data_IF_320416267331
#
_entry.id   IF_320416267331
#
_cell.length_a   1.000
_cell.length_b   1.000
_cell.length_c   1.000
_cell.angle_alpha   90.00
_cell.angle_beta   90.00
_cell.angle_gamma   90.00
#
_symmetry.space_group_name_H-M   'P 1'
#
loop_
_entity.id
_entity.type
_entity.pdbx_description
1 polymer ?
#
# COMPACT_ATOMS: atom_id res chain seq x y z
N UNK A 1 -27.85 -13.11 0.28
CA UNK A 1 -27.64 -13.33 1.74
C UNK A 1 -26.01 -13.63 1.91
N UNK A 2 -25.12 -12.90 2.30
CA UNK A 2 -23.75 -12.92 2.64
C UNK A 2 -23.66 -14.13 3.74
N UNK A 3 -22.92 -14.50 3.51
CA UNK A 3 -22.41 -16.09 4.34
C UNK A 3 -21.69 -15.49 5.37
N UNK A 4 -21.40 -14.96 6.43
CA UNK A 4 -20.50 -14.86 7.31
C UNK A 4 -19.88 -15.78 7.64
N UNK A 5 -18.76 -16.01 6.44
CA UNK A 5 -17.90 -17.32 7.05
C UNK A 5 -16.92 -16.47 8.15
N UNK A 6 -16.97 -16.84 9.57
CA UNK A 6 -16.57 -16.93 10.77
C UNK A 6 -14.96 -17.41 10.91
N UNK A 7 -14.13 -16.66 10.38
CA UNK A 7 -12.87 -17.53 10.18
C UNK A 7 -12.43 -18.12 11.75
N UNK A 8 -11.64 -19.09 12.14
CA UNK A 8 -11.46 -19.68 13.56
C UNK A 8 -10.57 -18.49 14.69
N UNK A 9 -10.26 -17.31 13.12
CA UNK A 9 -8.78 -16.15 13.93
C UNK A 9 -8.83 -15.18 13.21
N UNK A 10 -8.53 -14.53 13.95
CA UNK A 10 -8.38 -12.75 12.92
C UNK A 10 -7.28 -12.94 12.11
N UNK A 11 -6.29 -13.88 11.86
CA UNK A 11 -5.48 -13.96 11.24
C UNK A 11 -5.54 -14.44 9.96
N UNK A 12 -6.71 -15.78 10.03
CA UNK A 12 -7.14 -16.50 9.01
C UNK A 12 -8.34 -15.52 8.15
N UNK A 13 -9.03 -14.84 9.04
CA UNK A 13 -10.00 -13.67 8.24
C UNK A 13 -8.98 -12.66 7.02
N UNK A 14 -7.78 -12.39 7.92
CA UNK A 14 -7.18 -11.36 6.87
C UNK A 14 -5.99 -12.00 6.03
N UNK A 15 -5.91 -13.51 5.81
CA UNK A 15 -5.20 -14.06 5.00
C UNK A 15 -6.52 -14.16 3.80
N UNK A 16 -7.81 -14.76 4.56
CA UNK A 16 -8.97 -15.26 3.33
C UNK A 16 -8.40 -13.72 2.06
N UNK A 17 -8.75 -12.09 3.06
CA UNK A 17 -8.88 -11.31 2.35
C UNK A 17 -8.15 -10.89 1.28
N UNK A 18 -6.63 -11.27 1.43
CA UNK A 18 -6.26 -11.07 1.00
C UNK A 18 -5.52 -11.91 -0.31
N UNK A 19 -6.04 -13.11 -0.37
CA UNK A 19 -6.33 -14.15 -1.63
C UNK A 19 -7.38 -14.14 -1.97
N UNK A 20 -8.49 -13.23 -1.53
CA UNK A 20 -9.72 -13.22 -2.27
C UNK A 20 -9.23 -11.58 -3.52
N UNK A 21 -8.11 -10.48 -2.62
CA UNK A 21 -7.72 -9.51 -3.35
C UNK A 21 -6.51 -10.19 -4.34
N UNK A 22 -6.10 -11.06 -4.46
CA UNK A 22 -4.86 -12.10 -5.00
C UNK A 22 -5.91 -11.84 -6.13
N UNK A 23 -6.67 -13.05 -5.86
CA UNK A 23 -7.87 -13.30 -7.02
C UNK A 23 -8.49 -12.63 -7.63
N UNK A 24 -9.05 -11.32 -7.69
CA UNK A 24 -9.43 -10.57 -8.59
C UNK A 24 -8.72 -9.58 -9.21
N UNK A 25 -7.54 -9.47 -8.50
CA UNK A 25 -6.32 -8.61 -9.26
C UNK A 25 -5.46 -9.42 -10.01
N UNK A 26 -5.69 -11.05 -10.19
CA UNK A 26 -4.65 -12.03 -10.86
C UNK A 26 -2.97 -11.38 -10.65
N UNK A 27 -2.82 -11.12 -9.45
CA UNK A 27 -1.13 -11.24 -8.70
C UNK A 27 -1.50 -12.12 -7.57
N UNK A 28 -0.01 -12.86 -7.08
CA UNK A 28 0.35 -12.95 -6.48
C UNK A 28 1.43 -13.11 -5.84
N UNK A 29 1.51 -12.73 -4.13
CA UNK A 29 2.40 -12.29 -3.37
C UNK A 29 3.05 -13.39 -3.11
N UNK A 30 4.67 -12.92 -2.90
CA UNK A 30 5.30 -14.26 -2.43
C UNK A 30 4.94 -14.64 -0.50
N UNK A 31 5.17 -15.58 -0.30
CA UNK A 31 5.00 -15.98 1.06
C UNK A 31 5.52 -15.06 2.43
N UNK A 32 6.42 -13.88 2.04
CA UNK A 32 6.90 -13.17 3.06
C UNK A 32 6.32 -12.04 3.27
N UNK A 33 6.20 -11.83 1.74
CA UNK A 33 5.31 -10.38 1.68
C UNK A 33 3.90 -10.53 2.05
N UNK A 34 2.97 -11.52 2.01
CA UNK A 34 1.46 -12.23 2.21
C UNK A 34 1.42 -12.39 3.86
N UNK A 35 2.73 -12.80 4.45
CA UNK A 35 2.84 -12.94 5.47
C UNK A 35 2.85 -11.92 6.40
N UNK A 36 3.86 -10.60 5.97
CA UNK A 36 3.93 -9.25 6.41
C UNK A 36 2.62 -8.33 6.49
N UNK A 37 2.04 -8.25 5.14
CA UNK A 37 0.77 -7.62 4.91
C UNK A 37 -0.24 -8.37 5.89
N UNK A 38 -0.35 -9.68 6.01
CA UNK A 38 -1.29 -10.15 7.01
C UNK A 38 -1.08 -9.18 8.87
N UNK A 39 0.37 -9.37 8.84
CA UNK A 39 0.56 -9.10 10.15
C UNK A 39 0.38 -7.53 10.65
N UNK A 40 1.13 -6.87 9.70
CA UNK A 40 0.51 -5.53 8.79
C UNK A 40 -0.63 -5.00 9.48
N UNK A 41 -1.92 -5.65 8.96
CA UNK A 41 -3.03 -5.68 8.93
C UNK A 41 -3.74 -5.86 10.11
N UNK A 42 -3.22 -6.64 11.03
CA UNK A 42 -4.06 -7.45 11.94
C UNK A 42 -3.04 -6.03 13.21
N UNK A 43 -2.16 -5.45 13.03
CA UNK A 43 -1.58 -4.55 13.32
C UNK A 43 -2.14 -2.88 13.89
N UNK A 44 -2.47 -3.00 12.59
CA UNK A 44 -3.01 -1.27 12.42
C UNK A 44 -4.41 -1.21 12.78
N UNK A 45 -5.25 -2.20 12.59
CA UNK A 45 -6.29 -2.42 12.45
C UNK A 45 -6.86 -2.14 14.08
N UNK A 46 -6.67 -2.74 15.02
CA UNK A 46 -6.30 -2.74 16.54
C UNK A 46 -5.82 -1.58 17.02
N UNK A 47 -5.18 -0.05 16.08
CA UNK A 47 -5.14 1.34 16.45
C UNK A 47 -5.34 2.52 15.58
N UNK A 48 -6.46 2.94 15.88
CA UNK A 48 -7.63 3.73 15.02
C UNK A 48 -6.33 5.43 15.07
N UNK A 49 -5.78 4.82 16.12
CA UNK A 49 -5.07 6.67 16.09
C UNK A 49 -3.63 7.00 14.88
N UNK A 50 -3.36 6.03 14.22
CA UNK A 50 -2.69 6.08 13.32
C UNK A 50 -2.83 6.67 11.66
N UNK A 51 -4.15 7.34 11.58
CA UNK A 51 -5.05 8.16 10.51
C UNK A 51 -4.52 9.30 10.62
N UNK A 52 -4.01 9.96 11.93
CA UNK A 52 -3.81 11.35 12.26
C UNK A 52 -2.43 12.65 12.03
N UNK A 53 -1.72 11.22 12.19
CA UNK A 53 -0.03 11.59 12.00
C UNK A 53 0.40 12.15 10.60
N UNK A 54 1.17 13.19 10.54
CA UNK A 54 2.02 13.56 9.93
C UNK A 54 3.16 12.87 9.14
N UNK A 55 3.24 12.36 8.13
CA UNK A 55 3.92 11.46 7.64
C UNK A 55 5.58 11.53 7.26
N UNK A 56 5.34 12.76 7.40
CA UNK A 56 7.15 13.44 6.38
C UNK A 56 7.84 13.70 7.65
N UNK A 57 7.23 14.47 8.62
CA UNK A 57 8.11 14.61 9.71
C UNK A 57 8.46 13.94 10.55
N UNK A 58 8.03 12.33 10.85
CA UNK A 58 8.07 10.81 11.28
C UNK A 58 9.37 10.79 10.39
N UNK A 59 9.25 10.57 9.57
CA UNK A 59 10.27 10.20 8.32
C UNK A 59 11.71 11.04 8.47
N UNK A 60 11.60 12.37 8.47
CA UNK A 60 12.86 13.18 8.83
C UNK A 60 13.23 13.05 10.62
N UNK A 61 12.37 12.85 11.41
CA UNK A 61 12.76 12.51 12.81
C UNK A 61 13.11 11.12 12.69
N UNK A 62 12.84 10.15 11.99
CA UNK A 62 13.60 8.57 11.84
C UNK A 62 15.19 8.86 11.11
N UNK A 63 15.59 9.65 9.81
CA UNK A 63 16.44 9.56 9.58
C UNK A 63 17.19 10.72 10.75
N UNK A 64 17.13 11.51 11.46
CA UNK A 64 18.10 11.82 12.65
C UNK A 64 18.19 10.93 13.56
N UNK A 65 17.82 9.48 13.71
CA UNK A 65 17.74 8.79 15.01
C UNK A 65 18.79 7.86 14.67
N UNK A 66 19.28 6.90 15.10
CA UNK A 66 20.51 5.61 15.31
C UNK A 66 20.05 4.96 15.48
N UNK A 67 20.89 3.25 14.93
CA UNK A 67 20.58 2.06 14.97
C UNK A 67 18.93 1.44 15.37
N UNK A 68 18.64 0.40 16.21
CA UNK A 68 17.30 0.10 16.03
C UNK A 68 16.14 0.88 15.96
N UNK A 69 16.40 2.17 17.19
CA UNK A 69 15.12 2.99 17.09
C UNK A 69 14.45 3.58 15.35
N UNK A 70 16.28 4.37 14.45
CA UNK A 70 15.79 4.36 12.89
C UNK A 70 15.22 3.13 12.69
N UNK A 71 15.44 2.01 12.66
CA UNK A 71 14.59 1.11 12.37
C UNK A 71 13.58 1.22 12.35
N UNK A 72 12.68 1.18 13.67
CA UNK A 72 11.65 0.52 13.78
C UNK A 72 11.09 2.22 13.74
N UNK A 73 11.00 2.97 13.32
CA UNK A 73 10.72 4.36 13.07
C UNK A 73 10.13 4.57 11.71
N UNK A 74 11.95 4.23 10.41
CA UNK A 74 11.71 3.93 9.44
C UNK A 74 10.76 2.86 8.80
N UNK A 75 10.06 1.64 9.52
CA UNK A 75 9.06 0.41 9.11
C UNK A 75 7.73 0.72 9.37
N UNK A 76 7.86 1.85 10.73
CA UNK A 76 6.60 2.55 11.04
C UNK A 76 6.23 3.40 9.86
N UNK A 77 6.46 4.52 9.09
CA UNK A 77 6.67 5.62 8.12
C UNK A 77 6.20 4.44 7.07
N UNK A 78 6.90 3.53 6.76
CA UNK A 78 6.48 2.74 5.38
C UNK A 78 5.36 1.84 5.57
N UNK A 79 4.99 1.25 6.23
CA UNK A 79 3.81 0.69 6.63
C UNK A 79 2.85 1.76 6.96
N UNK A 80 2.90 2.78 7.15
CA UNK A 80 1.85 3.90 7.32
C UNK A 80 1.63 4.75 5.73
N UNK A 81 2.63 4.55 5.06
CA UNK A 81 2.62 5.30 4.24
C UNK A 81 1.61 4.23 3.19
N UNK A 82 1.87 2.33 3.32
CA UNK A 82 1.27 1.61 2.69
C UNK A 82 -0.08 1.82 3.08
N UNK A 83 -0.69 1.62 4.49
CA UNK A 83 -1.51 1.53 5.17
C UNK A 83 -2.30 2.74 4.09
N UNK A 84 -2.55 4.07 4.19
CA UNK A 84 -2.99 4.79 3.75
C UNK A 84 -3.03 5.38 2.58
N UNK A 85 -1.72 4.99 1.53
CA UNK A 85 -2.35 5.00 0.34
C UNK A 85 -3.30 3.61 -0.48
N UNK A 86 -3.72 2.46 0.41
CA UNK A 86 -4.27 1.77 0.14
C UNK A 86 -6.04 1.76 0.67
N UNK A 87 -6.11 2.19 1.67
CA UNK A 87 -7.38 2.16 2.86
C UNK A 87 -7.85 3.67 2.76
N UNK A 88 -7.22 4.68 2.85
CA UNK A 88 -6.96 6.50 3.09
C UNK A 88 -7.36 6.88 1.92
N UNK A 89 -7.25 6.82 0.87
CA UNK A 89 -6.67 7.90 -0.70
C UNK A 89 -7.61 9.09 -0.52
N UNK A 90 -8.62 9.62 0.06
CA UNK A 90 -9.44 10.32 0.46
C UNK A 90 -9.21 11.36 1.37
N UNK A 91 -8.61 10.72 2.43
CA UNK A 91 -7.70 11.65 3.59
C UNK A 91 -6.80 12.07 2.54
N UNK A 92 -5.87 11.60 2.02
CA UNK A 92 -4.54 12.50 1.27
C UNK A 92 -5.00 13.00 0.54
N UNK A 93 -6.36 12.94 -0.33
CA UNK A 93 -6.20 14.24 -0.91
C UNK A 93 -6.90 15.33 -0.07
N UNK A 94 -7.70 15.26 0.96
CA UNK A 94 -8.18 16.46 1.86
C UNK A 94 -6.71 17.09 2.44
N UNK A 95 -5.76 16.34 2.86
CA UNK A 95 -4.57 17.26 2.88
C UNK A 95 -3.94 17.56 1.93
N UNK A 96 -4.55 18.02 0.83
CA UNK A 96 -3.64 18.03 -0.55
C UNK A 96 -2.57 17.44 -0.91
N UNK A 97 -2.00 16.55 -0.39
CA UNK A 97 -0.98 15.60 -0.85
C UNK A 97 -1.61 14.56 -1.88
N UNK A 98 -0.52 14.63 -2.89
CA UNK A 98 -1.04 13.52 -3.96
C UNK A 98 -0.36 11.90 -3.27
N UNK A 99 -1.20 11.27 -4.04
CA UNK A 99 -1.17 9.84 -3.47
C UNK A 99 0.45 9.30 -3.67
N UNK A 100 1.33 10.27 -4.90
CA UNK A 100 2.52 9.72 -5.01
C UNK A 100 3.88 10.28 -4.12
N UNK A 101 3.47 10.73 -3.39
CA UNK A 101 4.62 11.35 -2.69
C UNK A 101 4.35 10.32 -1.54
N UNK A 102 2.88 9.83 -1.14
CA UNK A 102 3.14 8.45 0.25
C UNK A 102 4.03 7.15 -0.64
N UNK A 103 3.66 6.94 -2.26
CA UNK A 103 4.47 5.92 -2.93
C UNK A 103 5.63 6.23 -2.57
N UNK A 104 6.02 7.12 -3.22
CA UNK A 104 7.97 7.63 -3.10
C UNK A 104 8.45 7.55 -1.71
N UNK A 105 7.62 7.98 -0.70
CA UNK A 105 7.98 7.84 0.31
C UNK A 105 8.00 6.52 1.38
N UNK A 106 7.15 5.99 1.27
CA UNK A 106 7.08 4.50 1.55
C UNK A 106 8.17 3.66 0.71
N UNK A 107 8.12 3.63 -0.57
CA UNK A 107 9.32 2.62 -1.30
C UNK A 107 10.54 3.29 -0.94
N UNK A 108 10.57 4.22 -0.60
CA UNK A 108 12.24 4.86 -0.13
C UNK A 108 12.64 4.44 1.38
N UNK A 109 11.60 4.38 2.26
CA UNK A 109 11.44 4.04 3.57
C UNK A 109 12.15 2.28 3.21
N UNK A 110 11.05 1.88 2.78
CA UNK A 110 11.50 0.10 2.80
C UNK A 110 13.32 -0.34 2.37
N UNK A 111 13.18 0.71 0.88
CA UNK A 111 14.79 0.63 0.33
C UNK A 111 15.87 1.19 1.17
N UNK A 112 15.71 2.42 2.32
CA UNK A 112 16.54 2.83 2.83
C UNK A 112 16.77 1.35 3.95
N UNK A 113 15.57 0.59 4.48
CA UNK A 113 16.00 -0.47 5.58
C UNK A 113 16.29 -1.77 4.93
N UNK A 114 16.03 -2.15 3.59
CA UNK A 114 16.98 -2.88 2.70
C UNK A 114 18.34 -2.74 2.78
N UNK A 115 18.65 -1.35 2.30
CA UNK A 115 20.15 -1.22 2.37
C UNK A 115 20.95 -0.79 3.65
N UNK A 116 20.34 -0.54 4.77
CA UNK A 116 21.26 0.33 6.08
C UNK A 116 20.16 -1.13 7.29
N UNK A 117 19.10 -1.99 7.11
CA UNK A 117 18.79 -2.54 8.20
C UNK A 117 19.55 -3.51 8.86
N UNK A 118 18.58 -4.76 9.56
CA UNK A 118 19.44 -5.98 9.44
C UNK A 118 19.51 -7.15 8.22
N UNK A 119 20.51 -7.10 7.93
CA UNK A 119 20.84 -8.17 6.98
C UNK A 119 19.99 -9.78 7.00
N UNK A 120 19.28 -9.96 7.93
CA UNK A 120 17.90 -11.20 8.17
C UNK A 120 16.73 -10.81 7.56
N UNK A 121 16.65 -9.03 7.34
CA UNK A 121 15.31 -8.77 6.63
C UNK A 121 15.64 -7.79 5.53
N UNK A 122 16.41 -7.67 5.11
CA UNK A 122 17.12 -7.00 4.06
C UNK A 122 16.34 -6.90 2.86
N UNK A 123 16.50 -8.60 2.45
CA UNK A 123 15.43 -8.75 1.06
C UNK A 123 14.33 -8.76 0.76
N UNK A 124 13.39 -9.08 1.85
CA UNK A 124 11.64 -8.93 2.39
C UNK A 124 11.44 -7.06 2.20
N UNK A 125 12.36 -6.70 2.88
CA UNK A 125 12.22 -5.49 2.33
C UNK A 125 12.52 -4.37 0.96
N UNK A 126 13.43 -5.10 0.57
CA UNK A 126 13.67 -4.72 -0.77
C UNK A 126 11.92 -4.93 -1.69
N UNK A 127 11.80 -6.41 -1.60
CA UNK A 127 11.08 -7.21 -2.14
C UNK A 127 9.59 -6.21 -2.04
N UNK A 128 8.97 -5.67 -0.55
CA UNK A 128 8.19 -4.65 -0.16
C UNK A 128 8.32 -3.29 -1.07
N UNK A 129 9.38 -3.04 -1.45
CA UNK A 129 9.70 -1.65 -1.90
C UNK A 129 9.24 -1.86 -3.31
N UNK A 130 9.57 -3.13 -3.95
CA UNK A 130 9.14 -3.39 -5.52
C UNK A 130 7.81 -3.93 -5.40
N UNK A 131 7.54 -4.53 -4.78
CA UNK A 131 5.59 -4.71 -4.83
C UNK A 131 4.88 -3.63 -4.33
N UNK A 132 5.61 -2.09 -3.67
CA UNK A 132 4.61 -1.36 -2.93
C UNK A 132 3.42 -0.88 -3.76
N UNK A 133 3.27 -0.92 -5.15
CA UNK A 133 2.31 -0.61 -5.93
C UNK A 133 1.00 -1.54 -5.73
N UNK A 134 1.73 -3.10 -6.06
CA UNK A 134 0.82 -4.06 -5.83
C UNK A 134 0.60 -3.68 -4.79
N UNK A 135 0.70 -4.00 -3.28
CA UNK A 135 0.49 -3.82 -2.15
C UNK A 135 -0.83 -2.74 -2.01
N UNK A 136 -0.61 -1.60 -2.22
CA UNK A 136 -1.32 -0.49 -2.49
C UNK A 136 -2.80 -1.14 -3.42
N UNK A 137 -2.74 -1.56 -4.50
CA UNK A 137 -4.17 -2.29 -5.11
C UNK A 137 -4.30 -3.31 -4.43
N UNK A 138 -3.94 -4.33 -3.92
CA UNK A 138 -4.34 -5.33 -2.95
C UNK A 138 -5.07 -4.91 -2.12
N UNK A 139 -4.44 -4.07 -1.07
CA UNK A 139 -5.46 -3.43 -0.28
C UNK A 139 -6.46 -2.33 -0.47
N UNK A 140 -6.53 -2.00 -1.35
CA UNK A 140 -7.45 -1.66 -2.26
C UNK A 140 -8.86 -2.12 -2.53
N UNK A 141 -8.46 -3.51 -3.59
CA UNK A 141 -9.27 -4.59 -3.76
C UNK A 141 -10.29 -5.37 -2.51
N UNK A 142 -9.20 -5.45 -1.29
CA UNK A 142 -10.00 -6.00 0.04
C UNK A 142 -10.91 -5.39 0.80
N UNK A 143 -10.99 -3.83 -0.03
CA UNK A 143 -11.98 -2.92 0.63
C UNK A 143 -13.39 -3.48 0.03
N UNK A 144 -14.53 -3.49 0.54
CA UNK A 144 -16.23 -4.89 0.74
C UNK A 144 -16.46 -4.15 -1.00
N UNK A 145 -16.84 -5.18 -1.28
CA UNK A 145 -17.51 -4.99 -2.75
C UNK A 145 -18.71 -4.38 -3.05
N UNK A 146 -18.32 -3.15 -3.25
CA UNK A 146 -19.25 -2.28 -3.38
C UNK A 146 -19.03 -0.54 -3.37
N UNK A 147 -18.15 -0.61 -2.73
CA UNK A 147 -17.69 0.74 -2.05
C UNK A 147 -16.40 0.89 -3.85
N UNK A 148 -16.83 2.34 -4.10
CA UNK A 148 -15.90 2.91 -5.19
C UNK A 148 -14.61 3.14 -4.42
N UNK A 149 -13.86 2.25 -5.33
CA UNK A 149 -11.80 2.67 -5.22
C UNK A 149 -11.67 3.63 -5.82
N UNK A 150 -12.47 4.02 -6.37
CA UNK A 150 -11.90 5.42 -6.94
C UNK A 150 -13.10 6.64 -6.77
N UNK A 151 -12.81 7.75 -6.30
CA UNK A 151 -14.02 8.91 -6.37
C UNK A 151 -15.18 8.90 -8.05
N UNK A 152 -13.86 9.42 -8.90
CA UNK A 152 -14.38 9.77 -10.33
C UNK A 152 -13.39 9.27 -10.96
N UNK A 153 -13.24 8.72 -12.45
CA UNK A 153 -12.26 8.62 -13.78
C UNK A 153 -11.05 9.73 -13.47
N UNK A 154 -11.29 10.70 -13.07
CA UNK A 154 -10.36 11.95 -12.82
C UNK A 154 -8.91 11.35 -11.55
N UNK A 155 -9.81 11.18 -10.73
CA UNK A 155 -8.73 10.55 -9.59
C UNK A 155 -7.95 8.87 -10.11
N UNK A 156 -8.59 8.58 -10.77
CA UNK A 156 -8.24 7.10 -11.44
C UNK A 156 -7.06 7.34 -12.35
N UNK A 157 -7.38 8.25 -13.04
CA UNK A 157 -6.15 8.58 -14.35
C UNK A 157 -5.14 9.43 -13.49
N UNK A 158 -5.17 10.07 -12.37
CA UNK A 158 -4.06 10.95 -11.80
C UNK A 158 -3.14 9.93 -11.13
N UNK A 159 -3.84 8.62 -10.18
CA UNK A 159 -3.14 7.95 -9.69
C UNK A 159 -2.60 6.75 -10.51
N UNK A 160 -2.69 6.86 -11.87
CA UNK A 160 -2.00 5.86 -12.90
C UNK A 160 -0.96 6.61 -13.19
N UNK A 161 -1.16 7.58 -13.65
CA UNK A 161 -0.41 8.58 -14.02
C UNK A 161 1.08 8.83 -12.82
N UNK A 162 0.89 8.82 -11.76
CA UNK A 162 1.57 9.04 -10.70
C UNK A 162 2.48 7.68 -10.36
N UNK A 163 1.79 6.57 -10.19
CA UNK A 163 2.04 5.23 -9.19
C UNK A 163 2.24 4.32 -10.45
N UNK A 164 1.67 4.04 -11.75
CA UNK A 164 1.43 3.17 -12.28
C UNK A 164 0.38 2.24 -12.39
N UNK A 165 -0.60 2.56 -11.15
CA UNK A 165 -1.63 1.32 -10.24
C UNK A 165 -2.07 0.55 -11.73
N UNK A 166 -2.44 -0.94 -11.95
CA UNK A 166 -2.85 -1.56 -12.60
C UNK A 166 -4.50 -1.23 -12.27
N UNK A 167 -4.71 -1.57 -11.10
CA UNK A 167 -6.34 -1.26 -10.67
C UNK A 167 -6.87 0.09 -10.95
N UNK A 168 -6.14 1.13 -10.96
CA UNK A 168 -6.35 2.61 -11.41
C UNK A 168 -6.57 2.11 -13.08
N UNK A 169 -5.52 2.10 -14.05
CA UNK A 169 -5.68 1.43 -15.44
C UNK A 169 -6.99 0.97 -15.82
N UNK A 170 -7.23 0.10 -15.15
CA UNK A 170 -8.53 -1.04 -15.26
C UNK A 170 -9.52 -0.11 -15.01
N UNK A 171 -9.93 0.75 -14.01
CA UNK A 171 -11.26 1.42 -13.52
C UNK A 171 -11.13 2.55 -15.08
N UNK A 172 -9.84 3.23 -15.38
CA UNK A 172 -9.92 4.40 -16.48
C UNK A 172 -10.78 3.65 -17.49
N UNK A 173 -10.33 2.47 -17.91
CA UNK A 173 -11.17 1.55 -19.06
C UNK A 173 -12.22 1.74 -19.15
N UNK A 174 -13.12 1.48 -18.20
CA UNK A 174 -14.29 1.43 -17.67
C UNK A 174 -15.26 2.70 -17.59
N UNK A 175 -14.36 3.45 -18.11
CA UNK A 175 -15.19 5.15 -18.71
C UNK A 175 -14.70 5.45 -19.83
N UNK A 176 -13.43 5.24 -20.49
CA UNK A 176 -12.89 5.60 -21.58
C UNK A 176 -11.98 5.04 -22.62
N UNK A 177 -12.50 4.22 -23.86
CA UNK A 177 -11.52 3.57 -24.25
C UNK A 177 -10.12 4.19 -25.00
N UNK A 178 -10.18 5.41 -23.81
CA UNK A 178 -8.54 6.46 -24.43
C UNK A 178 -7.53 5.93 -23.41
N UNK A 179 -6.45 5.72 -24.23
CA UNK A 179 -5.13 5.87 -22.93
C UNK A 179 -4.64 7.38 -22.90
N UNK A 180 -4.68 7.47 -21.47
CA UNK A 180 -3.72 8.14 -20.77
C UNK A 180 -2.70 8.59 -21.17
N UNK A 181 -2.49 9.61 -21.34
CA UNK A 181 -1.26 10.77 -22.15
C UNK A 181 0.19 10.19 -21.28
N UNK A 182 -0.07 9.69 -20.58
CA UNK A 182 1.10 10.11 -19.03
C UNK A 182 1.72 8.33 -19.55
N UNK A 183 2.79 8.44 -20.11
CA UNK A 183 3.69 6.85 -20.38
C UNK A 183 3.78 6.49 -18.61
N UNK A 184 3.64 5.09 -18.29
CA UNK A 184 3.29 4.66 -17.04
C UNK A 184 5.14 5.24 -16.71
N UNK A 185 5.23 5.26 -15.81
CA UNK A 185 6.83 5.25 -15.23
C UNK A 185 7.15 4.46 -14.70
N UNK A 186 8.16 4.40 -16.06
CA UNK A 186 8.99 3.27 -16.53
C UNK A 186 9.10 2.02 -15.97
N UNK A 187 8.98 1.22 -16.26
CA UNK A 187 8.72 -0.60 -15.34
C UNK A 187 10.26 -0.79 -15.94
N UNK A 188 11.48 -0.56 -15.42
CA UNK A 188 12.64 -1.27 -15.99
C UNK A 188 12.36 -2.72 -16.43
N UNK A 189 12.81 -3.25 -17.41
CA UNK A 189 12.90 -4.36 -17.47
C UNK A 189 13.49 -5.78 -16.90
#
# INVERSE_FOLDING_TARGET
>A
MSTLVMEPTAQAAWQRLVKEAEARLHCQLDEEQESYLVFLLMRYLTRPDIVKTILALRFLEALGSSGRLRQDRLQNVADQCLIYAGFFPEQAQRRRVRIGYFVDLGRSAYMDLATNGPAGTSRLFASLAEAFVTLIDLLRAMRQSGQRLFADALQAAETWAETGSRLAFEELRRHTDSLPLAAPPTTLQ
#
